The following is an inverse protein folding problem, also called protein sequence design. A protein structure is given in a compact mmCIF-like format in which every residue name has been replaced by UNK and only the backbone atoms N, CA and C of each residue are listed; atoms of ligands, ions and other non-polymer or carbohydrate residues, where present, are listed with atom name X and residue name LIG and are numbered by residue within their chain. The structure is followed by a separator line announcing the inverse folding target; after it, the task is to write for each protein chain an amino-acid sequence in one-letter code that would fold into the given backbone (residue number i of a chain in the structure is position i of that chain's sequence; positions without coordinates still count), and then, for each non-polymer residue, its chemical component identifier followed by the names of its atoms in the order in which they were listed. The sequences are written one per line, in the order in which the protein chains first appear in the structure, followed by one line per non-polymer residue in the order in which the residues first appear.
data_IF_268098507729
#
_entry.id   IF_268098507729
#
_cell.length_a   1.000
_cell.length_b   1.000
_cell.length_c   1.000
_cell.angle_alpha   90.00
_cell.angle_beta   90.00
_cell.angle_gamma   90.00
#
_symmetry.space_group_name_H-M   'P 1'
#
loop_
_entity.id
_entity.type
_entity.pdbx_description
1 polymer ?
#
# COMPACT_ATOMS: atom_id res chain seq x y z
N UNK A 1 -14.45 -2.63 -0.12
CA UNK A 1 -14.61 -1.11 -0.47
C UNK A 1 -13.41 -0.13 -1.01
N UNK A 2 -12.67 -0.84 -1.00
CA UNK A 2 -11.02 0.55 -1.96
C UNK A 2 -10.96 -0.56 -3.73
N UNK A 3 -10.78 0.75 -3.95
CA UNK A 3 -11.06 0.40 -5.71
C UNK A 3 -9.54 0.65 -5.83
N UNK A 4 -8.32 0.20 -6.14
CA UNK A 4 -6.93 -0.27 -6.35
C UNK A 4 -6.39 0.18 -8.25
N UNK A 5 -7.84 0.13 -9.12
CA UNK A 5 -7.25 0.20 -10.70
C UNK A 5 -6.86 -1.46 -10.81
N UNK A 6 -6.97 -1.13 -12.26
CA UNK A 6 -6.19 -2.34 -13.26
C UNK A 6 -5.10 -2.42 -12.90
N UNK A 7 -4.73 -1.69 -13.32
CA UNK A 7 -3.52 -1.41 -14.04
C UNK A 7 -2.15 -2.02 -12.34
N UNK A 8 -2.44 -1.32 -11.64
CA UNK A 8 -1.74 -2.19 -10.33
C UNK A 8 -2.03 -4.26 -10.32
N UNK A 9 -3.26 -4.49 -10.45
CA UNK A 9 -3.48 -5.93 -10.56
C UNK A 9 -2.88 -6.67 -11.49
N UNK A 10 -2.83 -6.00 -12.52
CA UNK A 10 -1.69 -6.55 -14.35
C UNK A 10 -0.21 -6.56 -13.74
N UNK A 11 0.29 -5.53 -13.15
CA UNK A 11 1.52 -5.30 -12.46
C UNK A 11 2.34 -6.70 -11.67
N UNK A 12 1.34 -6.60 -10.76
CA UNK A 12 1.53 -7.43 -9.77
C UNK A 12 1.42 -9.66 -9.93
N UNK A 13 0.49 -9.23 -10.51
CA UNK A 13 0.08 -10.71 -11.84
C UNK A 13 1.59 -11.02 -12.18
N UNK A 14 1.85 -9.99 -13.40
CA UNK A 14 2.79 -10.32 -14.05
C UNK A 14 4.25 -10.98 -13.60
N UNK A 15 4.31 -10.01 -12.41
CA UNK A 15 5.59 -10.21 -11.33
C UNK A 15 5.83 -11.80 -10.82
N UNK A 16 4.25 -11.64 -10.29
CA UNK A 16 4.13 -13.60 -9.74
C UNK A 16 4.03 -14.49 -10.27
N UNK A 17 3.47 -14.36 -12.00
CA UNK A 17 3.55 -15.33 -12.64
C UNK A 17 5.04 -15.48 -13.31
N UNK A 18 6.18 -14.91 -13.11
CA UNK A 18 7.63 -15.03 -13.41
C UNK A 18 8.37 -15.29 -12.34
N UNK A 19 7.67 -15.26 -10.88
CA UNK A 19 8.04 -15.36 -9.94
C UNK A 19 9.30 -16.88 -10.12
N UNK A 20 10.19 -17.82 -9.30
CA UNK A 20 10.46 -18.92 -8.74
C UNK A 20 9.96 -18.89 -7.67
N UNK A 21 9.35 -20.08 -7.32
CA UNK A 21 9.02 -20.08 -5.95
C UNK A 21 10.38 -20.77 -5.30
N UNK A 22 11.72 -21.26 -5.42
CA UNK A 22 12.34 -21.81 -5.01
C UNK A 22 12.82 -20.46 -4.39
N UNK A 23 12.71 -20.00 -5.10
CA UNK A 23 13.48 -18.15 -4.59
C UNK A 23 13.09 -17.32 -3.34
N UNK A 24 13.33 -17.91 -2.38
CA UNK A 24 12.84 -17.50 -0.61
C UNK A 24 12.92 -15.88 -0.69
N UNK A 25 11.70 -15.01 -0.40
CA UNK A 25 11.66 -13.41 0.21
C UNK A 25 11.89 -12.70 -1.28
N UNK A 26 11.19 -13.39 -2.53
CA UNK A 26 11.36 -12.10 -3.54
C UNK A 26 9.91 -11.75 -3.46
N UNK A 27 9.24 -10.56 -3.23
CA UNK A 27 8.20 -9.88 -3.51
C UNK A 27 7.44 -9.09 -4.13
N UNK A 28 6.70 -8.26 -4.24
CA UNK A 28 6.43 -7.13 -4.83
C UNK A 28 5.48 -6.31 -4.15
N UNK A 29 5.40 -5.33 -4.34
CA UNK A 29 4.15 -4.47 -4.12
C UNK A 29 3.88 -3.63 -5.28
N UNK A 30 2.62 -2.75 -4.99
CA UNK A 30 1.95 -1.82 -5.95
C UNK A 30 2.51 -0.72 -5.57
N UNK A 31 3.27 0.26 -5.99
CA UNK A 31 3.66 1.81 -5.42
C UNK A 31 2.34 2.44 -6.12
N UNK A 32 2.14 2.97 -5.00
CA UNK A 32 1.30 4.09 -5.87
C UNK A 32 1.70 5.23 -5.91
N UNK A 33 1.15 6.29 -6.43
CA UNK A 33 1.40 7.79 -6.10
C UNK A 33 0.48 8.70 -5.40
N UNK A 34 1.17 8.95 -3.99
CA UNK A 34 0.67 9.75 -3.10
C UNK A 34 -0.56 10.53 -3.73
N UNK A 35 -0.33 11.42 -4.10
CA UNK A 35 -1.46 12.58 -4.84
C UNK A 35 -2.51 12.05 -5.63
N UNK A 36 -2.66 10.65 -6.25
CA UNK A 36 -3.65 9.92 -6.67
C UNK A 36 -4.20 9.06 -5.59
N UNK A 37 -3.71 9.23 -4.33
CA UNK A 37 -4.74 8.56 -2.70
C UNK A 37 -5.22 9.20 -2.18
N UNK A 38 -4.84 10.44 -2.23
CA UNK A 38 -5.76 11.38 -1.26
C UNK A 38 -7.13 11.61 -1.41
N UNK A 39 -7.71 12.14 0.13
CA UNK A 39 -9.24 12.39 -0.35
C UNK A 39 -9.42 13.63 -0.51
N UNK A 40 -10.69 14.48 -1.41
CA UNK A 40 -11.02 15.52 -1.08
C UNK A 40 -11.78 15.72 0.40
N UNK A 41 -12.18 15.09 1.00
CA UNK A 41 -13.55 14.77 2.27
C UNK A 41 -12.63 15.28 3.66
N UNK A 42 -11.31 14.85 3.41
CA UNK A 42 -10.78 14.75 4.74
C UNK A 42 -9.11 14.03 4.74
N UNK A 43 -8.57 13.58 5.61
CA UNK A 43 -7.08 13.42 5.85
C UNK A 43 -7.09 12.15 5.72
N UNK A 44 -6.07 10.97 4.99
CA UNK A 44 -5.80 9.63 4.88
C UNK A 44 -4.60 9.53 6.08
N UNK A 45 -4.41 8.34 5.96
CA UNK A 45 -2.95 7.36 6.29
C UNK A 45 -2.71 6.75 5.37
N UNK A 46 -1.51 6.48 4.69
CA UNK A 46 -0.60 5.96 4.00
C UNK A 46 1.01 5.30 4.81
N UNK A 47 1.43 4.16 4.35
CA UNK A 47 2.93 3.89 4.11
C UNK A 47 3.37 4.36 3.22
N UNK A 48 4.38 5.24 3.46
CA UNK A 48 5.27 5.91 2.78
C UNK A 48 6.45 5.71 2.24
N UNK A 49 6.86 5.46 1.07
CA UNK A 49 7.87 4.09 0.74
C UNK A 49 9.11 5.33 0.61
N UNK A 50 10.44 4.16 1.04
CA UNK A 50 11.73 4.95 0.39
C UNK A 50 12.01 3.55 -0.86
N UNK A 51 12.67 3.95 -1.93
CA UNK A 51 12.67 3.10 -2.72
C UNK A 51 14.25 3.53 -3.52
N UNK A 52 15.14 2.72 -3.27
CA UNK A 52 16.09 2.72 -4.11
C UNK A 52 16.34 3.00 -5.71
N UNK A 53 17.35 3.31 -5.88
CA UNK A 53 17.44 3.38 -7.51
C UNK A 53 17.25 2.42 -8.49
N UNK A 54 17.04 1.30 -8.24
CA UNK A 54 17.19 0.14 -8.69
C UNK A 54 15.48 -0.18 -8.81
N UNK A 55 14.92 0.46 -8.46
CA UNK A 55 13.30 0.17 -8.06
C UNK A 55 13.13 -1.16 -6.50
N UNK A 56 14.06 -0.45 -5.69
CA UNK A 56 14.12 -2.18 -4.40
C UNK A 56 13.07 -1.17 -2.84
N UNK A 57 12.21 -1.84 -2.22
CA UNK A 57 11.76 -0.88 -1.26
C UNK A 57 13.04 -0.90 -0.50
N UNK A 58 12.96 0.02 0.69
CA UNK A 58 14.12 0.26 1.63
C UNK A 58 13.35 0.29 3.10
N UNK A 59 12.30 0.68 2.99
CA UNK A 59 11.52 1.19 3.90
C UNK A 59 10.40 1.51 3.95
N UNK A 60 9.00 1.14 4.77
CA UNK A 60 7.72 2.03 4.84
C UNK A 60 7.31 2.63 5.86
N UNK A 61 6.81 3.89 5.72
CA UNK A 61 6.58 4.91 7.25
C UNK A 61 5.72 5.24 7.20
N UNK A 62 4.84 4.30 8.06
CA UNK A 62 3.33 5.33 8.11
C UNK A 62 3.27 6.07 8.83
N UNK A 63 2.30 7.38 7.62
CA UNK A 63 2.16 8.62 7.96
C UNK A 63 0.69 8.73 7.68
N UNK A 64 0.87 9.40 9.21
CA UNK A 64 -0.85 9.96 10.11
C UNK A 64 -0.91 11.33 9.39
N UNK A 65 -2.47 11.30 9.53
CA UNK A 65 -3.60 12.71 8.77
C UNK A 65 -2.61 13.72 7.79
N UNK A 66 -2.46 12.85 6.34
CA UNK A 66 -1.98 13.18 5.41
C UNK A 66 -2.99 13.96 4.36
N UNK A 67 -3.25 15.34 4.57
CA UNK A 67 -3.86 16.21 3.61
C UNK A 67 -2.66 17.24 2.74
N UNK A 68 -3.94 17.20 1.00
CA UNK A 68 -3.47 18.48 0.53
C UNK A 68 -3.29 19.90 0.70
N UNK A 69 -2.73 20.87 1.11
CA UNK A 69 -2.88 22.22 0.80
C UNK A 69 -1.49 23.06 -0.22
N UNK A 70 -1.92 23.81 -0.79
CA UNK A 70 -1.44 24.33 -1.75
C UNK A 70 -0.47 23.53 -2.80
N UNK A 71 -0.53 22.50 -3.34
CA UNK A 71 0.15 21.56 -3.56
C UNK A 71 1.08 21.04 -3.53
N UNK A 72 1.08 20.73 -1.94
CA UNK A 72 1.99 19.73 -1.38
C UNK A 72 0.82 19.34 -0.19
N UNK A 73 1.72 17.71 0.18
CA UNK A 73 0.97 17.28 1.29
C UNK A 73 1.71 17.25 2.84
N UNK A 74 0.94 17.31 3.17
CA UNK A 74 1.23 17.34 4.98
C UNK A 74 0.86 16.35 5.83
N UNK A 75 1.65 15.80 6.84
CA UNK A 75 1.09 14.74 7.82
C UNK A 75 1.59 14.73 8.87
N UNK A 76 1.65 13.61 9.71
CA UNK A 76 2.95 13.20 11.03
C UNK A 76 3.38 11.97 10.60
N UNK A 77 4.29 11.48 11.01
CA UNK A 77 4.88 10.48 11.03
C UNK A 77 4.78 9.69 12.23
N UNK A 78 4.87 8.47 12.48
CA UNK A 78 4.46 7.71 13.71
C UNK A 78 5.52 8.40 15.27
N UNK A 79 6.25 9.23 15.13
CA UNK A 79 6.64 9.98 16.48
C UNK A 79 5.66 11.25 16.76
N UNK A 80 4.75 11.45 15.72
CA UNK A 80 4.03 12.52 15.72
C UNK A 80 4.86 13.82 15.47
N UNK A 81 5.50 13.93 14.80
CA UNK A 81 6.84 15.00 14.22
C UNK A 81 5.71 15.48 12.83
N UNK A 82 5.60 16.48 12.30
CA UNK A 82 5.06 17.24 11.26
C UNK A 82 6.06 16.63 10.21
N UNK A 83 5.52 16.22 9.11
CA UNK A 83 6.55 15.84 7.94
C UNK A 83 5.65 16.24 6.16
N UNK A 84 6.71 16.59 5.61
CA UNK A 84 5.99 17.44 4.48
C UNK A 84 6.54 16.03 3.56
N UNK A 85 5.46 16.02 2.05
CA UNK A 85 5.56 14.84 1.64
C UNK A 85 5.88 15.10 0.09
N UNK A 86 6.39 14.86 -1.44
CA UNK A 86 5.97 15.19 -2.28
C UNK A 86 4.90 15.08 -2.45
N UNK A 87 3.86 15.32 -3.89
CA UNK A 87 2.59 14.19 -4.26
C UNK A 87 3.28 13.35 -4.84
N UNK A 88 4.58 13.45 -5.57
CA UNK A 88 4.64 11.92 -6.65
C UNK A 88 5.19 11.04 -5.60
N UNK A 89 5.58 10.89 -4.29
CA UNK A 89 6.13 10.46 -2.95
C UNK A 89 5.09 8.54 -3.98
N UNK A 90 6.44 7.84 -3.82
CA UNK A 90 5.47 6.50 -3.53
C UNK A 90 4.41 5.92 -1.93
N UNK A 91 3.90 5.00 -1.81
CA UNK A 91 3.33 4.73 -0.73
C UNK A 91 2.56 3.35 -0.98
N UNK A 92 2.23 2.82 -0.07
CA UNK A 92 1.58 1.36 0.18
C UNK A 92 0.17 1.70 0.14
N UNK A 93 -0.76 1.23 -0.44
CA UNK A 93 -1.95 0.81 -0.18
C UNK A 93 -2.23 -0.91 -0.06
N UNK A 94 -1.67 -1.12 0.78
CA UNK A 94 -1.27 -2.61 1.08
C UNK A 94 -1.47 -3.77 0.15
N UNK A 95 -1.32 -3.61 -1.07
CA UNK A 95 -1.69 -4.05 -2.34
C UNK A 95 0.09 -4.92 -2.57
N UNK A 96 0.09 -5.95 -2.19
CA UNK A 96 1.81 -7.23 -2.03
C UNK A 96 1.33 -8.47 -2.96
N UNK A 97 2.28 -8.54 -3.61
CA UNK A 97 2.34 -10.10 -4.56
C UNK A 97 3.84 -10.72 -3.54
N UNK A 98 3.39 -11.66 -3.07
CA UNK A 98 4.21 -12.26 -1.97
C UNK A 98 4.34 -13.64 -2.73
N UNK A 99 5.10 -14.75 -2.67
CA UNK A 99 5.40 -16.03 -2.98
C UNK A 99 4.88 -16.97 -1.21
N UNK A 100 4.54 -17.80 -1.25
CA UNK A 100 4.27 -18.98 -0.19
C UNK A 100 5.03 -18.98 0.90
N UNK A 101 6.33 -18.99 0.67
CA UNK A 101 6.92 -18.65 1.61
C UNK A 101 7.06 -17.96 2.79
N UNK A 102 6.39 -16.45 2.36
CA UNK A 102 5.79 -15.23 3.43
C UNK A 102 4.64 -16.52 4.65
N UNK A 103 3.97 -17.12 4.26
CA UNK A 103 3.46 -17.73 5.24
C UNK A 103 3.64 -18.10 5.96
N UNK A 104 4.94 -18.81 6.16
CA UNK A 104 5.71 -19.61 7.09
C UNK A 104 6.59 -18.33 7.77
N UNK A 105 6.34 -17.23 7.55
CA UNK A 105 7.41 -15.81 7.81
C UNK A 105 5.70 -15.10 9.15
N UNK A 106 4.86 -15.32 8.66
CA UNK A 106 3.65 -14.47 9.13
C UNK A 106 3.04 -15.44 10.06
N UNK A 107 2.85 -17.24 9.90
CA UNK A 107 3.05 -18.15 11.00
C UNK A 107 3.85 -17.54 12.38
N UNK A 108 5.16 -17.68 11.96
CA UNK A 108 5.91 -17.46 13.15
C UNK A 108 6.07 -16.22 13.62
N UNK A 109 6.01 -15.33 13.09
CA UNK A 109 5.73 -13.38 13.38
C UNK A 109 4.82 -13.30 14.39
N UNK A 110 3.75 -13.99 13.94
CA UNK A 110 2.69 -13.91 14.81
C UNK A 110 2.66 -14.42 15.84
N UNK A 111 2.85 -16.18 16.65
CA UNK A 111 3.11 -16.57 17.32
C UNK A 111 4.11 -15.73 18.60
N UNK A 112 4.93 -15.11 18.07
CA UNK A 112 6.14 -14.26 18.62
C UNK A 112 5.04 -13.03 19.24
N UNK A 113 4.51 -12.33 17.95
CA UNK A 113 3.25 -11.24 18.58
C UNK A 113 2.15 -11.78 19.50
N UNK A 114 2.08 -12.65 19.34
CA UNK A 114 0.72 -13.22 20.55
C UNK A 114 1.67 -13.02 22.20
N UNK A 115 2.58 -14.15 21.96
CA UNK A 115 3.42 -14.03 23.25
C UNK A 115 3.85 -12.93 23.91
N UNK A 116 4.44 -11.61 22.68
CA UNK A 116 4.55 -10.16 23.65
C UNK A 116 3.62 -9.61 23.85
N UNK A 117 2.85 -9.91 23.95
CA UNK A 117 1.67 -8.83 24.99
C UNK A 117 0.45 -8.63 23.57
N UNK A 118 0.57 -9.12 22.64
CA UNK A 118 -0.62 -8.58 21.44
C UNK A 118 -1.66 -9.22 21.86
N UNK A 119 -2.13 -10.45 22.97
CA UNK A 119 -3.10 -10.82 23.36
C UNK A 119 -3.61 -9.63 24.60
N UNK A 120 -2.83 -8.87 25.28
CA UNK A 120 -2.95 -7.98 26.01
C UNK A 120 -3.88 -6.42 26.04
N UNK A 121 -3.72 -6.57 24.40
CA UNK A 121 -4.36 -5.34 23.87
C UNK A 121 -5.32 -5.23 22.55
N UNK A 122 -6.38 -5.17 23.26
CA UNK A 122 -7.77 -5.16 22.08
C UNK A 122 -7.44 -4.54 20.96
N UNK A 123 -6.48 -3.54 21.19
CA UNK A 123 -6.29 -2.46 19.52
C UNK A 123 -4.61 -2.78 19.19
N UNK A 124 -4.40 -4.20 19.86
CA UNK A 124 -2.94 -4.30 19.03
C UNK A 124 -3.46 -4.95 17.79
N UNK A 125 -2.36 -4.50 16.79
CA UNK A 125 -2.54 -5.25 15.32
C UNK A 125 -1.33 -5.96 14.83
N UNK A 126 -0.88 -7.14 14.00
CA UNK A 126 0.13 -7.22 13.35
C UNK A 126 0.13 -7.28 11.84
N UNK A 127 0.62 -6.01 11.59
CA UNK A 127 0.47 -5.48 10.33
C UNK A 127 1.53 -5.92 9.26
N UNK A 128 0.86 -6.34 8.37
CA UNK A 128 1.94 -7.21 7.47
C UNK A 128 2.77 -5.75 6.60
N UNK A 129 2.30 -4.47 6.52
CA UNK A 129 3.76 -3.48 6.28
C UNK A 129 4.91 -3.79 7.11
N UNK A 130 4.60 -3.56 8.45
CA UNK A 130 6.07 -3.96 9.61
C UNK A 130 6.71 -5.15 9.18
N UNK A 131 5.72 -6.20 8.99
CA UNK A 131 6.46 -7.45 8.77
C UNK A 131 7.31 -7.49 7.91
N UNK A 132 7.03 -7.30 6.60
CA UNK A 132 7.64 -7.37 5.15
C UNK A 132 8.76 -5.98 5.50
N UNK A 133 8.64 -4.60 6.51
CA UNK A 133 9.76 -4.07 6.74
C UNK A 133 10.66 -4.75 7.18
N UNK A 134 10.48 -4.96 8.66
CA UNK A 134 11.30 -6.45 9.15
C UNK A 134 12.12 -6.59 8.29
N UNK A 135 11.56 -7.64 7.37
CA UNK A 135 12.05 -8.83 6.88
C UNK A 135 13.32 -7.99 6.01
N UNK A 136 12.53 -7.04 5.25
CA UNK A 136 13.62 -5.85 4.40
C UNK A 136 14.68 -5.26 5.27
N UNK A 137 14.67 -4.83 6.35
CA UNK A 137 15.77 -4.44 7.15
C UNK A 137 16.90 -5.38 7.38
N UNK A 138 16.35 -6.67 7.91
CA UNK A 138 17.06 -7.61 8.49
C UNK A 138 17.55 -8.88 6.70
N UNK A 139 17.42 -7.93 5.95
CA UNK A 139 17.82 -8.74 4.43
C UNK A 139 17.59 -10.14 3.85
N UNK A 140 16.70 -10.72 4.80
CA UNK A 140 15.72 -11.57 4.87
C UNK A 140 14.58 -11.93 3.37
N UNK A 141 13.78 -10.29 2.63
CA UNK A 141 13.22 -10.25 1.71
C UNK A 141 13.67 -9.09 0.85
N UNK A 142 13.48 -9.10 -0.49
CA UNK A 142 13.67 -7.91 -1.47
C UNK A 142 11.95 -7.55 -1.92
N UNK A 143 11.75 -6.37 -2.01
CA UNK A 143 10.46 -5.97 -2.35
C UNK A 143 10.91 -5.16 -3.70
N UNK A 144 10.02 -5.48 -4.48
CA UNK A 144 9.60 -4.55 -5.69
C UNK A 144 9.02 -4.16 -5.67
N UNK A 145 8.98 -2.66 -6.21
CA UNK A 145 8.12 -1.70 -6.33
C UNK A 145 7.59 -0.93 -7.40
N UNK A 146 6.42 -1.76 -7.85
CA UNK A 146 5.72 -1.96 -9.33
C UNK A 146 4.86 -0.54 -8.99
N UNK A 147 5.52 0.41 -9.77
CA UNK A 147 4.90 2.07 -9.69
C UNK A 147 3.39 1.70 -10.67
N UNK A 148 2.27 2.28 -9.50
CA UNK A 148 1.21 2.69 -10.91
C UNK A 148 0.40 3.77 -10.68
N UNK A 149 0.11 4.44 -11.87
CA UNK A 149 -0.71 5.79 -11.84
C UNK A 149 -1.99 5.74 -11.64
N UNK A 150 -2.38 3.97 -11.35
CA UNK A 150 -4.02 3.76 -10.89
C UNK A 150 -4.43 4.91 -9.69
N UNK A 151 -5.67 5.96 -10.15
CA UNK A 151 -6.08 6.15 -8.72
C UNK A 151 -6.72 5.19 -8.28
N UNK A 152 -6.76 5.49 -6.90
CA UNK A 152 -7.40 5.36 -5.46
C UNK A 152 -8.65 5.77 -5.03
N UNK A 153 -9.64 4.75 -5.09
CA UNK A 153 -10.94 5.21 -4.58
C UNK A 153 -11.85 4.81 -3.34
N UNK A 154 -12.03 5.24 -1.75
CA UNK A 154 -12.24 4.28 -1.19
C UNK A 154 -13.87 5.20 -1.04
N UNK A 155 -14.76 4.11 -0.60
CA UNK A 155 -15.98 4.81 0.61
C UNK A 155 -15.88 4.85 1.76
N UNK A 156 -15.06 5.40 2.26
CA UNK A 156 -15.01 5.69 3.69
C UNK A 156 -15.90 6.58 4.48
N UNK A 157 -16.76 7.49 3.86
CA UNK A 157 -17.61 8.37 4.17
C UNK A 157 -18.92 8.09 3.07
N UNK A 158 -20.12 8.31 3.52
CA UNK A 158 -21.00 8.10 2.88
C UNK A 158 -20.73 9.63 1.96
N UNK A 159 -20.73 10.35 2.18
CA UNK A 159 -20.38 11.75 1.00
C UNK A 159 -19.39 11.17 -0.03
N UNK A 160 -18.29 10.04 0.34
CA UNK A 160 -17.70 9.48 -1.03
C UNK A 160 -18.03 8.21 -2.20
N UNK A 161 -19.14 8.29 -1.46
CA UNK A 161 -20.10 7.27 -2.64
C UNK A 161 -20.42 7.98 -4.06
N UNK A 162 -20.91 9.39 -4.08
CA UNK A 162 -21.15 9.42 -5.52
C UNK A 162 -20.29 10.16 -6.08
N UNK A 163 -18.87 10.07 -5.64
CA UNK A 163 -17.74 11.05 -6.24
C UNK A 163 -17.60 9.42 -6.93
N UNK A 164 -17.09 8.60 -6.30
CA UNK A 164 -16.87 7.22 -6.34
C UNK A 164 -17.64 6.40 -7.61
N UNK A 165 -19.05 6.73 -7.59
CA UNK A 165 -19.95 6.43 -8.67
C UNK A 165 -19.48 7.25 -9.80
N UNK A 166 -19.17 8.50 -9.68
CA UNK A 166 -19.07 9.09 -11.17
C UNK A 166 -17.68 8.82 -11.22
N UNK A 167 -16.60 8.45 -10.36
CA UNK A 167 -15.27 8.14 -11.03
C UNK A 167 -15.12 6.83 -11.60
N UNK A 168 -15.83 5.85 -11.66
CA UNK A 168 -16.17 4.22 -12.02
C UNK A 168 -17.11 4.42 -13.72
N UNK A 169 -17.68 5.64 -13.55
CA UNK A 169 -18.98 5.74 -14.98
C UNK A 169 -17.80 6.19 -15.42
N UNK A 170 -16.86 6.99 -15.75
CA UNK A 170 -15.96 7.49 -16.35
C UNK A 170 -15.06 6.36 -16.73
N UNK A 171 -14.41 5.45 -15.75
CA UNK A 171 -13.87 4.51 -16.26
C UNK A 171 -14.77 3.68 -17.39
N UNK A 172 -15.63 3.42 -17.64
CA UNK A 172 -16.74 2.66 -17.83
C UNK A 172 -16.58 3.51 -19.72
N UNK A 173 -16.80 4.80 -19.41
CA UNK A 173 -16.77 5.37 -20.01
C UNK A 173 -16.34 5.83 -21.09
N UNK A 174 -14.50 5.30 -20.61
CA UNK A 174 -13.24 5.95 -21.42
C UNK A 174 -13.01 4.43 -21.92
N UNK A 175 -14.25 2.91 -21.69
CA UNK A 175 -13.29 1.84 -22.35
C UNK A 175 -12.56 0.67 -21.67
N UNK A 176 -12.10 1.39 -20.41
CA UNK A 176 -11.03 1.03 -19.04
C UNK A 176 -12.29 -0.60 -18.42
N UNK A 177 -13.19 -0.83 -18.53
CA UNK A 177 -14.44 -1.18 -18.34
C UNK A 177 -15.44 -2.25 -18.99
N UNK A 178 -16.27 -2.82 -18.87
CA UNK A 178 -17.33 -3.34 -19.94
C UNK A 178 -18.42 -2.24 -19.26
N UNK A 179 -19.77 -2.04 -20.34
CA UNK A 179 -20.51 -1.86 -19.41
C UNK A 179 -21.46 -2.29 -18.59
N UNK A 180 -21.13 -4.08 -18.75
CA UNK A 180 -21.88 -5.01 -17.84
C UNK A 180 -20.58 -5.73 -18.38
N UNK A 181 -20.62 -6.16 -16.73
CA UNK A 181 -19.62 -7.60 -16.39
C UNK A 181 -20.37 -9.03 -16.76
#
# INVERSE_FOLDING_TARGET
DDYYGREAFVKVHDFLAKADLEEKGKYCMAGFILGNTLSENGVVTRGVCRVDEAGYLKKVEETFGIGEQDGVAAGKNAAGEPVVLPLDSPVSMNMWGVTPDFFDELSQGFTGFLKDGGISDMKSEYLLPQVIDTMVQEKRASVRVLETLDKWFGVTYKEDKDAVVSALRKLVDAGVYPEKL
#
